data_IF_726526647811
#
_entry.id   IF_726526647811
#
_cell.length_a   1.000
_cell.length_b   1.000
_cell.length_c   1.000
_cell.angle_alpha   90.00
_cell.angle_beta   90.00
_cell.angle_gamma   90.00
#
_symmetry.space_group_name_H-M   'P 1'
#
loop_
_entity.id
_entity.type
_entity.pdbx_description
1 polymer ?
#
# COMPACT_ATOMS: atom_id res chain seq x y z
N UNK A 1 0.84 -9.24 17.09
CA UNK A 1 1.61 -8.05 15.88
C UNK A 1 2.49 -7.33 16.44
N UNK A 2 3.66 -8.13 16.43
CA UNK A 2 4.75 -6.88 16.63
C UNK A 2 5.29 -5.26 16.12
N UNK A 3 5.20 -4.16 16.74
CA UNK A 3 5.44 -3.65 15.48
C UNK A 3 7.01 -3.57 15.20
N UNK A 4 6.87 -3.33 14.30
CA UNK A 4 8.32 -3.19 13.83
C UNK A 4 8.59 -4.37 12.62
N UNK A 5 7.09 -5.41 12.48
CA UNK A 5 7.24 -6.22 11.40
C UNK A 5 6.90 -6.35 10.36
N UNK A 6 7.10 -6.79 9.28
CA UNK A 6 6.40 -6.67 7.84
C UNK A 6 5.07 -6.04 8.33
N UNK A 7 3.99 -7.80 8.51
CA UNK A 7 2.72 -7.28 9.07
C UNK A 7 2.28 -6.63 9.24
N UNK A 8 3.18 -5.64 10.68
CA UNK A 8 2.67 -4.04 11.72
C UNK A 8 2.66 -3.19 10.43
N UNK A 9 4.12 -2.78 9.73
CA UNK A 9 4.45 -2.08 8.74
C UNK A 9 3.19 -2.18 7.46
N UNK A 10 3.07 -3.31 7.05
CA UNK A 10 1.74 -3.07 5.78
C UNK A 10 0.46 -3.11 6.24
N UNK A 11 0.12 -3.52 7.48
CA UNK A 11 -1.39 -3.34 7.63
C UNK A 11 -1.31 -1.55 7.89
N UNK A 12 -0.47 -1.30 8.74
CA UNK A 12 -0.73 0.22 8.78
C UNK A 12 -0.64 1.26 7.64
N UNK A 13 -0.07 0.71 6.30
CA UNK A 13 -0.19 1.52 5.33
C UNK A 13 -1.50 1.39 4.39
N UNK A 14 -1.86 0.11 4.70
CA UNK A 14 -3.32 -0.28 4.23
C UNK A 14 -4.28 0.69 4.85
N UNK A 15 -4.11 0.60 6.24
CA UNK A 15 -4.75 1.63 7.07
C UNK A 15 -5.10 2.71 6.59
N UNK A 16 -3.77 3.82 6.49
CA UNK A 16 -3.66 5.08 6.54
C UNK A 16 -4.40 5.52 4.58
N UNK A 17 -3.58 4.92 3.78
CA UNK A 17 -3.86 4.82 2.65
C UNK A 17 -5.05 4.15 1.41
N UNK A 18 -5.72 3.51 2.22
CA UNK A 18 -6.70 3.02 1.75
C UNK A 18 -7.96 2.22 2.25
N UNK A 19 -8.42 2.66 4.07
CA UNK A 19 -8.97 2.05 4.72
C UNK A 19 -10.32 2.62 4.17
N UNK A 20 -10.63 3.68 3.18
CA UNK A 20 -12.14 3.70 2.33
C UNK A 20 -12.13 3.36 0.90
N UNK A 21 -11.85 2.08 0.78
CA UNK A 21 -11.84 1.53 -0.53
C UNK A 21 -11.97 0.04 0.02
N UNK A 22 -12.87 -0.34 -1.33
CA UNK A 22 -12.78 -2.20 -1.01
C UNK A 22 -11.91 -2.59 -1.01
N UNK A 23 -12.10 -4.15 -0.57
CA UNK A 23 -10.78 -5.22 -0.56
C UNK A 23 -10.09 -5.05 -1.55
N UNK A 24 -10.73 -5.12 -3.07
CA UNK A 24 -9.83 -4.88 -3.87
C UNK A 24 -8.84 -3.73 -3.71
N UNK A 25 -9.03 -2.79 -3.35
CA UNK A 25 -8.26 -1.62 -3.94
C UNK A 25 -7.13 -1.34 -2.77
N UNK A 26 -8.11 -1.92 -1.30
CA UNK A 26 -6.90 -2.80 -0.26
C UNK A 26 -5.59 -3.28 -0.75
N UNK A 27 -6.14 -4.64 -1.07
CA UNK A 27 -5.16 -5.52 -1.82
C UNK A 27 -4.05 -4.95 -2.91
N UNK A 28 -4.78 -4.08 -3.57
CA UNK A 28 -3.84 -3.58 -4.64
C UNK A 28 -2.63 -2.21 -3.97
N UNK A 29 -2.81 -1.34 -3.03
CA UNK A 29 -2.07 -0.93 -2.14
C UNK A 29 -1.26 -1.88 -1.30
N UNK A 30 -1.09 -2.88 -0.81
CA UNK A 30 -0.82 -3.76 -0.05
C UNK A 30 0.14 -4.24 -1.58
N UNK A 31 0.19 -4.58 -2.95
CA UNK A 31 0.60 -5.38 -3.89
C UNK A 31 2.26 -4.38 -4.36
N UNK A 32 1.30 -2.93 -4.54
CA UNK A 32 2.40 -2.20 -4.42
C UNK A 32 3.50 -2.02 -3.36
N UNK A 33 3.35 -1.87 -2.09
CA UNK A 33 4.47 -1.79 -1.07
C UNK A 33 5.14 -3.33 -1.48
N UNK A 34 4.35 -4.96 -1.38
CA UNK A 34 5.30 -5.72 -2.12
C UNK A 34 6.32 -6.06 -2.82
N UNK A 35 5.95 -5.05 -3.85
CA UNK A 35 6.73 -5.00 -5.00
C UNK A 35 7.70 -4.44 -5.11
N UNK A 36 7.66 -3.32 -4.46
CA UNK A 36 8.72 -2.74 -3.86
C UNK A 36 9.32 -2.79 -3.31
N UNK A 37 9.30 -3.51 -2.08
CA UNK A 37 9.77 -4.76 -0.91
C UNK A 37 10.70 -5.37 -2.01
N UNK A 38 10.15 -5.81 -3.22
CA UNK A 38 10.90 -6.98 -3.76
C UNK A 38 10.96 -8.28 -3.22
N UNK A 39 9.49 -8.40 -2.21
CA UNK A 39 8.52 -9.26 -1.84
C UNK A 39 9.96 -9.96 -0.20
N UNK A 40 10.72 -9.10 -0.34
CA UNK A 40 11.54 -9.26 0.78
C UNK A 40 11.32 -8.60 2.47
N UNK A 41 10.66 -9.65 3.04
CA UNK A 41 9.83 -8.97 4.29
C UNK A 41 10.43 -8.04 5.14
N UNK A 42 12.32 -8.14 5.33
CA UNK A 42 13.01 -7.38 5.72
C UNK A 42 13.00 -5.94 5.03
N UNK A 43 12.42 -5.46 4.21
CA UNK A 43 12.37 -4.66 3.66
C UNK A 43 10.61 -4.20 3.29
N UNK A 44 9.90 -4.38 4.13
CA UNK A 44 8.59 -3.79 3.60
C UNK A 44 8.27 -2.89 4.58
N UNK A 45 8.94 -2.50 5.79
CA UNK A 45 8.92 -1.21 6.39
C UNK A 45 9.85 -0.12 5.86
N UNK A 46 11.10 -0.78 5.66
CA UNK A 46 11.62 0.50 4.97
C UNK A 46 11.25 0.88 3.88
N UNK A 47 10.29 -0.03 2.90
CA UNK A 47 9.49 1.04 1.56
C UNK A 47 8.26 1.71 2.25
N UNK A 48 7.63 1.41 3.70
CA UNK A 48 6.39 2.14 4.03
C UNK A 48 6.87 3.58 4.46
N UNK A 49 8.03 3.45 5.51
CA UNK A 49 8.63 4.98 5.86
C UNK A 49 9.90 5.35 5.14
N UNK A 50 9.49 5.52 4.07
CA UNK A 50 10.69 5.90 3.15
C UNK A 50 10.64 6.85 2.54
N UNK A 51 11.14 8.04 3.19
CA UNK A 51 10.51 9.45 2.98
C UNK A 51 10.18 9.78 1.75
N UNK A 52 8.68 10.73 2.08
CA UNK A 52 8.22 11.37 1.09
C UNK A 52 7.67 10.22 -0.08
N UNK A 53 7.16 8.88 0.18
CA UNK A 53 6.58 8.10 -0.12
C UNK A 53 5.02 7.84 0.56
N UNK A 54 4.91 7.74 1.74
CA UNK A 54 3.30 7.98 1.83
C UNK A 54 3.53 9.03 2.90
N UNK A 55 2.05 10.01 2.50
CA UNK A 55 2.67 10.78 3.70
C UNK A 55 2.10 10.72 5.07
N UNK A 56 1.31 9.90 5.06
CA UNK A 56 0.50 9.91 6.20
C UNK A 56 2.03 9.75 7.55
N UNK A 57 3.44 8.80 7.03
CA UNK A 57 4.55 8.73 7.71
C UNK A 57 5.01 9.97 7.59
N UNK A 58 4.59 11.16 7.21
CA UNK A 58 5.48 12.55 7.47
C UNK A 58 4.64 13.11 8.58
N UNK A 59 3.90 13.03 8.79
CA UNK A 59 2.27 14.06 9.79
C UNK A 59 2.61 14.02 11.22
N UNK A 60 2.97 14.86 11.65
CA UNK A 60 2.52 14.64 13.11
C UNK A 60 1.32 14.41 13.27
N UNK A 61 0.38 13.94 13.16
CA UNK A 61 -0.95 13.57 13.23
C UNK A 61 -0.91 12.28 14.32
N UNK A 62 -1.63 11.55 14.83
CA UNK A 62 -1.40 10.51 15.98
C UNK A 62 -1.60 9.36 14.81
N UNK A 63 -0.82 8.74 14.80
CA UNK A 63 -0.85 7.31 13.55
C UNK A 63 -1.49 5.95 13.81
N UNK A 64 -1.94 5.94 15.33
CA UNK A 64 -2.58 4.61 15.67
C UNK A 64 -3.67 4.87 15.13
N UNK A 65 -4.19 3.46 14.49
CA UNK A 65 -5.47 3.58 13.96
C UNK A 65 -6.56 3.31 15.26
N UNK A 66 -7.34 4.28 14.42
CA UNK A 66 -8.66 5.14 15.58
C UNK A 66 -9.75 4.16 14.70
N UNK A 67 -9.78 4.05 14.22
CA UNK A 67 -11.31 2.93 13.39
C UNK A 67 -10.84 1.00 14.03
N UNK A 68 -11.39 0.64 14.94
CA UNK A 68 -11.08 -0.76 15.19
C UNK A 68 -11.69 -1.92 13.64
N UNK A 69 -12.82 -1.74 13.34
CA UNK A 69 -13.14 -1.95 11.88
C UNK A 69 -12.32 -2.67 11.03
N UNK A 70 -11.92 -0.87 10.72
CA UNK A 70 -10.87 -0.89 9.35
C UNK A 70 -9.94 -1.37 9.79
N UNK A 71 -9.37 -1.04 10.90
CA UNK A 71 -8.19 -1.96 11.68
C UNK A 71 -8.06 -2.96 10.92
N UNK A 72 -8.90 -4.00 11.80
CA UNK A 72 -9.08 -5.17 11.49
C UNK A 72 -9.17 -5.59 10.44
N UNK A 73 -9.64 -5.33 9.24
CA UNK A 73 -9.99 -5.46 8.09
C UNK A 73 -8.21 -4.83 7.14
N UNK A 74 -7.80 -3.75 7.27
CA UNK A 74 -6.13 -3.53 6.78
C UNK A 74 -5.37 -5.09 7.31
N UNK A 75 -5.11 -5.64 8.31
CA UNK A 75 -4.64 -6.49 9.26
C UNK A 75 -5.15 -8.11 8.11
N UNK A 76 -5.98 -8.48 7.92
CA UNK A 76 -6.64 -9.23 7.50
C UNK A 76 -6.41 -9.37 5.91
N UNK A 77 -6.35 -8.08 5.15
CA UNK A 77 -5.62 -8.28 4.03
C UNK A 77 -4.20 -8.12 3.79
N UNK A 78 -3.70 -7.66 4.96
CA UNK A 78 -2.11 -7.35 5.24
C UNK A 78 -1.65 -8.75 5.11
N UNK A 79 -2.35 -9.89 6.17
CA UNK A 79 -2.04 -11.13 5.92
C UNK A 79 -1.68 -12.42 4.94
N UNK A 80 -3.25 -11.51 4.69
CA UNK A 80 -3.72 -12.57 2.56
C UNK A 80 -2.74 -12.32 1.85
N UNK A 81 -2.35 -10.98 1.79
CA UNK A 81 -1.09 -10.59 0.75
C UNK A 81 0.35 -11.36 1.34
N UNK A 82 0.46 -10.98 2.52
CA UNK A 82 1.72 -11.41 2.82
C UNK A 82 1.76 -13.25 2.38
N UNK A 83 0.74 -13.86 2.66
CA UNK A 83 0.77 -15.44 2.78
C UNK A 83 0.58 -15.85 1.36
N UNK A 84 0.28 -14.72 0.28
CA UNK A 84 0.19 -15.16 -1.21
C UNK A 84 -0.73 -15.92 -1.80
N UNK A 85 -1.86 -15.46 -0.95
CA UNK A 85 -3.35 -15.89 -1.19
C UNK A 85 -4.01 -14.74 -2.20
N UNK A 86 -3.88 -14.19 -2.50
CA UNK A 86 -4.14 -12.94 -3.88
C UNK A 86 -3.41 -12.85 -4.99
N UNK A 87 -4.05 -13.40 -6.25
CA UNK A 87 -2.83 -12.90 -7.44
C UNK A 87 -2.59 -11.08 -6.80
N UNK A 88 -1.78 -10.67 -7.72
CA UNK A 88 -1.12 -9.48 -8.01
C UNK A 88 -1.56 -8.35 -9.44
N UNK A 89 -3.03 -8.08 -8.57
CA UNK A 89 -3.99 -7.50 -9.83
C UNK A 89 -3.48 -6.07 -9.81
N UNK A 90 -2.80 -5.85 -9.80
CA UNK A 90 -1.41 -4.31 -10.49
C UNK A 90 -0.72 -4.57 -11.37
N UNK A 91 -0.48 -5.75 -11.82
CA UNK A 91 0.58 -6.14 -12.88
C UNK A 91 1.60 -5.26 -12.38
N UNK A 92 2.40 -6.01 -11.23
CA UNK A 92 3.48 -5.18 -11.29
C UNK A 92 3.78 -3.77 -10.55
N UNK A 93 2.98 -3.33 -10.31
CA UNK A 93 2.54 -1.74 -10.05
C UNK A 93 3.59 -1.58 -8.67
N UNK A 94 4.10 -0.62 -8.93
CA UNK A 94 5.20 -0.16 -7.99
C UNK A 94 5.27 1.90 -7.48
N UNK A 95 4.06 2.24 -8.38
CA UNK A 95 3.49 3.47 -8.02
C UNK A 95 1.83 3.49 -7.57
N UNK A 96 1.32 4.12 -7.45
CA UNK A 96 -0.11 4.40 -7.70
C UNK A 96 -0.40 5.98 -6.89
N UNK A 97 -1.41 6.58 -7.37
CA UNK A 97 -1.79 8.12 -6.69
C UNK A 97 -3.59 7.72 -6.91
N UNK A 98 -4.26 9.03 -6.11
CA UNK A 98 -6.00 9.02 -6.34
C UNK A 98 -6.16 9.46 -8.11
N UNK A 99 -7.01 9.07 -8.30
CA UNK A 99 -7.40 9.78 -9.70
C UNK A 99 -7.38 10.94 -10.03
N UNK A 100 -8.10 12.02 -8.69
CA UNK A 100 -7.87 13.35 -8.62
C UNK A 100 -6.49 13.95 -8.95
N UNK A 101 -5.58 13.16 -8.41
CA UNK A 101 -4.21 14.13 -8.90
C UNK A 101 -3.63 13.28 -10.09
N UNK A 102 -2.39 14.18 -10.31
CA UNK A 102 -1.46 13.96 -11.76
C UNK A 102 -0.33 14.13 -11.29
N UNK A 103 0.47 13.60 -10.59
CA UNK A 103 2.24 13.87 -10.50
C UNK A 103 2.84 13.57 -11.38
N UNK A 104 3.85 14.10 -11.52
CA UNK A 104 4.85 14.42 -12.75
C UNK A 104 5.14 12.83 -12.96
N UNK A 105 5.26 12.26 -12.27
CA UNK A 105 6.25 11.05 -12.20
C UNK A 105 5.60 10.29 -13.23
N UNK A 106 3.92 10.58 -13.69
CA UNK A 106 3.83 9.59 -14.37
C UNK A 106 4.07 9.67 -15.75
N UNK A 107 4.74 10.64 -16.05
CA UNK A 107 5.15 10.47 -17.38
C UNK A 107 6.63 9.88 -17.79
N UNK A 108 6.85 8.61 -16.18
CA UNK A 108 8.03 8.31 -16.63
C UNK A 108 7.64 6.51 -16.33
N UNK A 109 6.42 6.86 -16.34
CA UNK A 109 6.40 5.44 -15.79
C UNK A 109 5.06 5.14 -16.57
N UNK A 110 4.66 3.60 -16.55
CA UNK A 110 3.77 2.51 -17.67
C UNK A 110 2.58 2.33 -16.57
N UNK A 111 1.52 3.44 -17.21
CA UNK A 111 0.12 2.70 -16.46
C UNK A 111 -0.27 1.05 -16.69
N UNK A 112 -0.55 0.75 -15.69
CA UNK A 112 -1.24 -0.73 -15.62
C UNK A 112 -2.28 -0.76 -15.68
N UNK A 113 -2.85 -0.56 -14.34
CA UNK A 113 -4.45 -0.92 -14.23
C UNK A 113 -4.59 0.71 -13.24
N UNK A 114 -6.51 0.51 -12.88
CA UNK A 114 -7.43 1.51 -12.68
C UNK A 114 -7.74 0.45 -11.42
N UNK A 115 -7.73 0.65 -10.25
CA UNK A 115 -8.29 0.15 -8.69
C UNK A 115 -9.21 0.93 -8.29
N UNK A 116 -10.33 0.86 -7.98
CA UNK A 116 -11.18 1.99 -7.14
C UNK A 116 -11.09 3.53 -7.58
N UNK A 117 -10.29 4.05 -6.44
CA UNK A 117 -10.12 5.50 -6.71
C UNK A 117 -8.39 5.37 -7.17
N UNK A 118 -8.19 4.39 -7.41
CA UNK A 118 -6.46 4.10 -7.26
C UNK A 118 -5.72 4.19 -9.05
N UNK A 119 -4.97 4.86 -9.60
CA UNK A 119 -4.49 4.56 -10.71
C UNK A 119 -3.42 3.89 -10.60
N UNK A 120 -2.68 2.77 -10.94
CA UNK A 120 -1.16 2.47 -10.67
C UNK A 120 -0.49 2.58 -11.66
N UNK A 121 0.70 2.25 -11.66
CA UNK A 121 1.71 2.15 -12.61
C UNK A 121 2.96 1.21 -12.38
N UNK A 122 3.70 0.52 -13.33
CA UNK A 122 4.63 0.21 -13.60
C UNK A 122 6.10 1.08 -14.11
N UNK A 123 7.39 0.45 -14.20
CA UNK A 123 8.62 1.15 -14.76
C UNK A 123 8.73 0.56 -15.80
N UNK A 124 8.89 1.14 -17.11
CA UNK A 124 9.05 0.73 -18.51
C UNK A 124 10.30 0.08 -18.46
#
# INVERSE_FOLDING_TARGET
MTPGSALFCLALNIYHEARGEPKSGQIAVAMVTMNRAEWVPGKVCQVVYERGQFSWTDSKRNKTPQEPRAWKKAQAVARGVIDGEHPDITQGATHFHAKRVRPLWTQRLEKTVRIGDHIFYTQR
#
